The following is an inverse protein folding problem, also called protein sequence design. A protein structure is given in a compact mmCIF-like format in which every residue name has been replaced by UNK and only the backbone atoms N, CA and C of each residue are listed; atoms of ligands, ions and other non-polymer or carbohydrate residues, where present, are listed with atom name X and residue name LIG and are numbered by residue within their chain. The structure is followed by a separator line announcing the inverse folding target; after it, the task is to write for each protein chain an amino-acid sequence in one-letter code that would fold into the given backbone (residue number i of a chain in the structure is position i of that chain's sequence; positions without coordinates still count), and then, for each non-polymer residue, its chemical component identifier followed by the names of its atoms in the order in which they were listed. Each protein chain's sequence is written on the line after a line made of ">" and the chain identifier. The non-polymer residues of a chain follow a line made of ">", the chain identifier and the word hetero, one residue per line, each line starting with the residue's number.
data_IF_730600154768
#
_entry.id   IF_730600154768
#
_cell.length_a   1.000
_cell.length_b   1.000
_cell.length_c   1.000
_cell.angle_alpha   90.00
_cell.angle_beta   90.00
_cell.angle_gamma   90.00
#
_symmetry.space_group_name_H-M   'P 1'
#
loop_
_entity.id
_entity.type
_entity.pdbx_description
1 polymer ?
#
# COMPACT_ATOMS: atom_id res chain seq x y z
N UNK A 1 6.28 -12.05 13.81
CA UNK A 1 7.41 -11.54 13.99
C UNK A 1 8.22 -10.34 13.48
N UNK A 2 8.78 -9.54 14.13
CA UNK A 2 9.60 -8.08 13.25
C UNK A 2 11.51 -8.29 13.57
N UNK A 3 12.15 -8.51 12.74
CA UNK A 3 13.22 -8.11 12.97
C UNK A 3 13.68 -6.66 12.57
N UNK A 4 15.38 -6.16 12.72
CA UNK A 4 15.61 -4.54 13.04
C UNK A 4 16.36 -4.85 11.79
N UNK A 5 16.31 -4.07 10.68
CA UNK A 5 17.65 -3.56 9.80
C UNK A 5 17.98 -2.24 10.22
N UNK A 6 18.96 -2.00 9.89
CA UNK A 6 19.66 -0.34 10.03
C UNK A 6 19.49 0.84 8.50
N UNK A 7 19.77 1.98 8.74
CA UNK A 7 19.67 2.96 7.26
C UNK A 7 20.01 2.53 6.52
N UNK A 8 21.15 1.58 6.22
CA UNK A 8 21.00 0.87 4.59
C UNK A 8 20.35 -0.06 4.45
N UNK A 9 19.24 -0.70 5.25
CA UNK A 9 18.43 -1.83 4.88
C UNK A 9 18.90 -3.01 5.80
N UNK A 10 20.03 -2.94 5.79
CA UNK A 10 21.03 -4.41 6.13
C UNK A 10 20.51 -5.08 7.85
N UNK A 11 20.19 -6.04 8.07
CA UNK A 11 19.82 -6.62 8.46
C UNK A 11 21.04 -6.23 10.02
N UNK A 12 20.45 -5.47 11.48
CA UNK A 12 21.71 -5.54 12.05
C UNK A 12 21.77 -7.13 12.88
N UNK A 13 23.65 -6.72 13.30
CA UNK A 13 24.00 -8.11 13.76
C UNK A 13 23.67 -8.28 14.96
N UNK A 14 22.99 -7.51 15.73
CA UNK A 14 22.20 -7.46 16.83
C UNK A 14 20.44 -8.43 16.66
N UNK A 15 20.44 -8.32 15.58
CA UNK A 15 18.93 -8.42 15.62
C UNK A 15 18.74 -9.98 15.28
N UNK A 16 17.43 -10.67 15.83
CA UNK A 16 17.06 -11.91 15.84
C UNK A 16 16.67 -12.04 14.47
N UNK A 17 17.27 -13.27 13.66
CA UNK A 17 16.66 -13.37 12.22
C UNK A 17 15.48 -13.97 12.39
N UNK A 18 14.19 -14.02 11.27
CA UNK A 18 13.16 -14.69 11.13
C UNK A 18 13.18 -16.20 11.26
N UNK A 19 14.09 -16.80 10.44
CA UNK A 19 14.45 -18.65 10.95
C UNK A 19 12.89 -19.13 11.13
N UNK A 20 12.36 -20.09 11.59
CA UNK A 20 11.27 -21.12 11.44
C UNK A 20 9.89 -20.30 11.30
N UNK A 21 9.95 -18.89 12.13
CA UNK A 21 9.21 -17.88 11.67
C UNK A 21 8.96 -17.27 10.62
N UNK A 22 9.63 -17.79 9.87
CA UNK A 22 9.79 -16.57 8.38
C UNK A 22 8.00 -16.14 7.73
N UNK A 23 7.30 -17.17 7.39
CA UNK A 23 5.65 -17.21 7.09
C UNK A 23 5.71 -15.82 7.89
N UNK A 24 5.33 -15.38 9.11
CA UNK A 24 5.21 -14.58 10.37
C UNK A 24 5.90 -13.46 10.42
N UNK A 25 6.93 -13.26 9.96
CA UNK A 25 7.94 -12.63 10.35
C UNK A 25 8.50 -11.41 9.05
N UNK A 26 8.44 -10.22 9.46
CA UNK A 26 8.87 -8.99 8.64
C UNK A 26 10.44 -8.21 8.87
N UNK A 27 10.87 -7.45 8.06
CA UNK A 27 11.94 -7.21 8.29
C UNK A 27 11.54 -5.36 7.99
N UNK A 28 12.35 -4.63 9.16
CA UNK A 28 11.83 -3.33 9.07
C UNK A 28 12.77 -2.29 10.30
N UNK A 29 12.59 -0.90 10.01
CA UNK A 29 13.87 -0.29 10.61
C UNK A 29 13.83 -0.10 12.05
N UNK A 30 14.56 -0.36 12.60
CA UNK A 30 14.89 -0.56 14.24
C UNK A 30 15.97 -0.08 14.76
N UNK A 31 17.40 0.31 13.61
CA UNK A 31 18.90 0.93 14.46
C UNK A 31 18.29 2.54 14.00
N UNK A 32 19.06 3.35 15.48
CA UNK A 32 19.26 4.59 15.43
C UNK A 32 17.65 5.07 15.26
N UNK A 33 16.67 4.52 15.57
CA UNK A 33 15.42 5.19 15.29
C UNK A 33 15.41 6.52 16.57
N UNK A 34 14.63 7.81 16.08
CA UNK A 34 14.36 8.74 16.72
C UNK A 34 13.16 8.40 18.24
N UNK A 35 13.30 8.20 19.26
CA UNK A 35 12.21 8.13 19.85
C UNK A 35 12.03 9.34 21.30
N UNK A 36 10.75 9.81 21.26
CA UNK A 36 10.42 10.39 22.28
C UNK A 36 10.94 10.07 23.50
N UNK A 37 11.47 11.21 24.64
CA UNK A 37 11.43 10.57 25.63
C UNK A 37 10.78 12.34 26.85
N UNK A 38 10.77 11.85 28.06
CA UNK A 38 9.99 12.90 29.06
C UNK A 38 11.22 13.88 29.02
N UNK A 39 11.12 15.30 29.17
CA UNK A 39 12.23 16.24 29.77
C UNK A 39 12.60 16.00 30.79
N UNK A 40 13.91 16.24 31.13
CA UNK A 40 14.78 16.31 32.71
C UNK A 40 14.63 14.28 32.50
N UNK A 41 14.86 13.02 31.55
CA UNK A 41 14.74 12.12 31.90
C UNK A 41 15.95 11.55 32.58
N UNK A 42 16.89 12.57 32.74
CA UNK A 42 17.94 11.88 33.72
C UNK A 42 17.55 12.46 34.88
N UNK A 43 16.96 13.45 35.20
CA UNK A 43 16.97 13.49 36.67
C UNK A 43 15.43 12.79 37.36
N UNK A 44 15.18 12.00 36.46
CA UNK A 44 13.38 11.47 36.67
C UNK A 44 13.95 9.48 36.80
N UNK A 45 14.86 9.57 36.38
CA UNK A 45 15.63 8.03 36.58
C UNK A 45 16.26 7.76 37.86
N UNK A 46 16.06 6.60 38.46
CA UNK A 46 16.45 5.91 39.77
C UNK A 46 17.79 5.54 39.61
N UNK A 47 18.82 5.43 40.57
CA UNK A 47 19.85 4.81 40.77
C UNK A 47 20.31 3.50 40.16
N UNK A 48 18.98 2.82 40.20
CA UNK A 48 18.84 1.07 39.69
C UNK A 48 18.86 1.25 37.94
N UNK A 49 17.85 2.59 37.39
CA UNK A 49 17.53 2.46 35.86
C UNK A 49 19.10 3.22 35.13
N UNK A 50 19.91 4.32 35.95
CA UNK A 50 20.57 4.91 35.60
C UNK A 50 21.58 4.01 35.37
N UNK A 51 22.25 2.52 36.47
CA UNK A 51 23.10 1.60 36.11
C UNK A 51 22.62 0.75 35.24
N UNK A 52 21.53 0.31 34.50
CA UNK A 52 21.17 -0.52 33.48
C UNK A 52 21.46 0.56 31.95
N UNK A 53 21.65 1.78 31.94
CA UNK A 53 22.23 2.30 30.76
C UNK A 53 23.33 2.31 30.69
N UNK A 54 24.15 2.34 29.63
CA UNK A 54 25.14 2.55 28.90
C UNK A 54 25.64 4.22 29.27
N UNK A 55 26.65 4.22 29.98
CA UNK A 55 27.44 5.46 30.41
C UNK A 55 27.63 6.96 29.45
N UNK A 56 27.53 6.69 27.71
CA UNK A 56 27.75 7.56 26.85
C UNK A 56 26.08 8.15 27.24
N UNK A 57 25.12 7.23 26.95
CA UNK A 57 23.42 7.68 27.25
C UNK A 57 23.43 8.88 28.19
N UNK A 58 23.61 7.90 29.19
CA UNK A 58 23.95 9.08 30.45
C UNK A 58 24.44 10.19 30.62
N UNK A 59 25.55 10.12 30.47
CA UNK A 59 26.20 11.46 29.72
C UNK A 59 25.66 12.73 28.59
N UNK A 60 25.34 12.17 27.71
CA UNK A 60 24.32 12.56 27.21
C UNK A 60 22.58 13.34 27.35
N UNK A 61 22.23 12.17 28.25
CA UNK A 61 21.11 12.93 29.10
C UNK A 61 21.14 14.14 29.87
N UNK A 62 22.28 14.16 30.69
CA UNK A 62 22.41 14.64 31.96
C UNK A 62 23.56 16.35 31.21
N UNK A 63 23.38 15.89 29.93
CA UNK A 63 24.34 17.70 29.55
C UNK A 63 23.19 18.08 28.66
N UNK A 64 21.91 17.14 28.34
CA UNK A 64 20.65 17.89 27.30
C UNK A 64 19.60 17.09 28.34
N UNK A 65 19.17 18.00 28.98
CA UNK A 65 18.10 18.50 30.13
C UNK A 65 16.74 18.02 29.35
N UNK A 66 16.85 19.13 27.94
CA UNK A 66 15.50 19.49 27.67
C UNK A 66 15.43 19.28 26.06
N UNK A 67 16.25 17.81 25.81
CA UNK A 67 16.18 17.17 24.71
C UNK A 67 14.82 16.14 24.56
N UNK A 68 13.81 16.63 23.54
CA UNK A 68 12.74 15.43 23.57
C UNK A 68 13.00 14.18 22.85
N UNK A 69 14.24 13.69 22.26
CA UNK A 69 14.26 12.61 21.72
C UNK A 69 15.65 11.93 21.42
N UNK A 70 15.84 10.49 22.01
CA UNK A 70 16.99 10.07 22.03
C UNK A 70 16.91 8.80 20.81
N UNK A 71 18.55 8.96 20.00
CA UNK A 71 18.85 7.61 18.98
C UNK A 71 18.30 6.22 20.08
N UNK A 72 17.28 5.36 19.50
CA UNK A 72 17.31 3.89 20.43
C UNK A 72 17.40 2.75 19.03
N UNK A 73 18.24 1.78 19.38
CA UNK A 73 18.06 0.55 18.19
C UNK A 73 17.64 -0.65 19.28
N UNK A 74 16.66 -1.30 18.44
CA UNK A 74 16.15 -2.58 18.67
C UNK A 74 14.93 -3.23 18.04
N UNK A 75 14.58 -4.19 18.06
CA UNK A 75 13.50 -4.68 17.64
C UNK A 75 12.43 -4.41 18.27
N UNK A 76 12.58 -3.73 19.11
CA UNK A 76 10.94 -3.20 19.96
C UNK A 76 10.92 -1.87 19.33
N UNK A 77 11.78 -1.28 18.08
CA UNK A 77 11.55 -0.56 17.43
C UNK A 77 11.42 -0.56 16.30
N UNK A 78 11.78 -1.82 15.66
CA UNK A 78 10.95 -1.98 14.27
C UNK A 78 9.37 -2.35 14.55
N UNK A 79 8.81 -3.00 15.56
CA UNK A 79 7.52 -3.44 15.78
C UNK A 79 6.59 -2.20 15.49
N UNK A 80 6.75 -1.27 16.24
CA UNK A 80 6.07 0.30 15.93
C UNK A 80 5.89 0.29 14.46
N UNK A 81 6.95 0.92 13.94
CA UNK A 81 6.38 0.71 12.26
C UNK A 81 5.99 -0.37 11.34
N UNK A 82 6.43 -1.27 11.71
CA UNK A 82 5.22 -2.72 10.99
C UNK A 82 3.44 -1.99 11.73
N UNK A 83 3.37 -1.78 12.76
CA UNK A 83 1.92 -1.76 13.77
C UNK A 83 1.71 -0.51 12.58
N UNK A 84 2.06 0.64 12.54
CA UNK A 84 2.08 1.82 12.17
C UNK A 84 1.50 2.01 11.03
N UNK A 85 2.27 1.02 10.14
CA UNK A 85 1.99 0.69 8.38
C UNK A 85 0.25 -0.29 8.58
N UNK A 86 0.56 -1.30 9.23
CA UNK A 86 -0.88 -1.83 9.67
C UNK A 86 -1.92 -0.85 9.88
N UNK A 87 -1.97 0.15 10.26
CA UNK A 87 -2.62 0.43 11.42
C UNK A 87 -3.16 1.90 9.62
N UNK A 88 -2.29 2.42 9.04
CA UNK A 88 -3.17 3.47 8.19
C UNK A 88 -3.04 2.19 6.84
N UNK A 89 -3.09 0.57 6.54
CA UNK A 89 -3.44 0.58 6.15
C UNK A 89 -4.97 0.01 6.04
N UNK A 90 -5.14 -0.31 7.83
CA UNK A 90 -6.40 -0.24 8.51
C UNK A 90 -7.68 0.96 8.06
N UNK A 91 -7.08 2.08 7.86
CA UNK A 91 -7.50 3.27 8.16
C UNK A 91 -8.13 3.26 6.40
N UNK A 92 -7.28 2.90 5.50
CA UNK A 92 -7.11 3.20 4.21
C UNK A 92 -8.36 1.84 3.81
N UNK A 93 -8.77 0.64 4.13
CA UNK A 93 -9.05 -0.29 3.18
C UNK A 93 -9.93 -1.64 4.67
N UNK A 94 -9.97 -0.86 5.96
CA UNK A 94 -10.87 -2.10 6.87
C UNK A 94 -12.48 -1.64 6.16
N UNK A 95 -12.83 -1.32 5.42
CA UNK A 95 -14.49 -1.55 5.10
C UNK A 95 -14.25 -2.63 3.55
N UNK A 96 -13.21 -2.71 3.06
CA UNK A 96 -13.08 -3.69 2.33
C UNK A 96 -12.40 -5.13 2.45
N UNK A 97 -11.43 -4.63 3.24
CA UNK A 97 -10.61 -5.94 3.71
C UNK A 97 -10.68 -6.32 5.26
N UNK A 98 -10.28 -7.69 5.07
CA UNK A 98 -10.54 -7.90 6.31
C UNK A 98 -9.12 -7.86 7.31
N UNK A 99 -9.29 -7.66 8.46
CA UNK A 99 -7.91 -7.86 9.05
C UNK A 99 -6.60 -8.90 8.58
N UNK A 100 -7.20 -10.13 8.34
CA UNK A 100 -6.51 -11.19 7.66
C UNK A 100 -5.65 -10.16 6.14
N UNK A 101 -6.43 -10.23 5.07
CA UNK A 101 -6.10 -9.90 3.83
C UNK A 101 -5.35 -8.46 3.99
N UNK A 102 -5.53 -7.52 4.54
CA UNK A 102 -4.39 -6.66 5.35
C UNK A 102 -2.99 -6.80 5.32
N UNK A 103 -2.97 -7.83 6.06
CA UNK A 103 -1.57 -8.07 6.91
C UNK A 103 -1.20 -9.20 5.68
N UNK A 104 -1.82 -9.81 4.78
CA UNK A 104 -1.80 -10.47 3.44
C UNK A 104 -1.49 -9.89 2.75
N UNK A 105 -1.84 -8.29 2.33
CA UNK A 105 -1.11 -7.39 1.54
C UNK A 105 -0.07 -7.11 2.06
N UNK A 106 0.26 -6.55 3.55
CA UNK A 106 1.75 -6.01 3.73
C UNK A 106 2.82 -6.83 3.24
N UNK A 107 2.87 -8.56 3.72
CA UNK A 107 3.61 -9.17 3.15
C UNK A 107 3.90 -9.51 1.83
N UNK A 108 2.37 -9.52 0.79
CA UNK A 108 2.77 -9.43 -0.29
C UNK A 108 3.69 -8.38 -1.21
N UNK A 109 3.15 -6.87 -0.64
CA UNK A 109 4.03 -5.88 -0.72
C UNK A 109 5.48 -5.46 -0.34
N UNK A 110 5.77 -6.16 1.00
CA UNK A 110 7.29 -6.24 1.36
C UNK A 110 8.25 -6.22 0.11
N UNK A 111 9.23 -5.55 0.44
CA UNK A 111 10.38 -5.52 -0.89
C UNK A 111 11.35 -7.06 -0.29
N UNK A 112 10.88 -7.95 -1.70
CA UNK A 112 11.89 -9.24 -1.81
C UNK A 112 12.98 -9.08 -2.44
N UNK A 113 13.83 -7.94 -3.36
CA UNK A 113 14.20 -7.77 -3.65
C UNK A 113 16.12 -7.78 -3.30
N UNK A 114 16.58 -8.58 -3.92
CA UNK A 114 18.37 -8.52 -3.36
C UNK A 114 18.36 -9.37 -2.42
N UNK A 115 18.66 -9.17 -1.66
CA UNK A 115 19.18 -9.82 -0.05
C UNK A 115 17.75 -9.96 0.58
N UNK A 116 16.91 -9.34 0.85
CA UNK A 116 15.99 -9.05 1.06
C UNK A 116 14.84 -10.57 0.53
N UNK A 117 15.39 -11.33 -0.35
CA UNK A 117 14.55 -12.15 -0.75
C UNK A 117 14.82 -13.84 0.69
N UNK A 118 16.09 -13.31 1.19
CA UNK A 118 16.35 -14.49 2.08
C UNK A 118 15.43 -14.72 3.11
N UNK A 119 14.30 -15.38 2.82
CA UNK A 119 13.29 -15.68 4.02
C UNK A 119 13.19 -15.95 5.62
N UNK A 120 14.72 -16.59 5.64
CA UNK A 120 15.40 -17.04 6.85
C UNK A 120 16.13 -15.98 8.04
N UNK A 121 16.36 -15.04 6.90
CA UNK A 121 16.68 -13.34 7.69
C UNK A 121 15.64 -12.60 7.64
N UNK A 122 15.08 -12.19 6.47
CA UNK A 122 13.98 -11.29 6.50
C UNK A 122 12.14 -11.34 6.41
N UNK A 123 11.97 -12.49 6.53
CA UNK A 123 10.64 -13.37 6.58
C UNK A 123 9.97 -13.09 5.34
N UNK A 124 9.38 -12.43 5.14
CA UNK A 124 8.41 -12.13 3.94
C UNK A 124 9.02 -10.71 3.51
N UNK A 125 10.19 -10.09 3.52
CA UNK A 125 10.82 -9.52 3.13
C UNK A 125 11.23 -8.08 4.14
N UNK A 126 11.35 -6.62 3.45
CA UNK A 126 11.50 -5.34 4.03
C UNK A 126 10.26 -4.69 3.63
N UNK A 127 9.63 -4.11 5.35
CA UNK A 127 8.47 -3.55 5.21
C UNK A 127 8.50 -2.53 4.07
N UNK A 128 7.66 -2.31 2.97
CA UNK A 128 7.09 -1.26 2.03
C UNK A 128 5.92 -0.93 1.90
N UNK A 129 5.60 0.35 3.06
CA UNK A 129 4.75 0.81 3.19
C UNK A 129 3.93 1.79 1.74
N UNK A 130 4.74 1.94 0.81
CA UNK A 130 4.36 2.50 -0.02
C UNK A 130 3.87 1.35 -1.45
N UNK A 131 4.40 0.65 -1.31
CA UNK A 131 3.97 -0.66 -1.89
C UNK A 131 2.76 -0.76 -1.83
N UNK A 132 2.38 -1.03 -0.43
CA UNK A 132 1.17 -1.64 0.24
C UNK A 132 0.15 -0.91 -0.34
N UNK A 133 0.20 0.99 0.14
CA UNK A 133 -1.53 1.43 -0.52
C UNK A 133 -1.06 1.85 -1.70
N UNK A 134 -0.22 1.23 -2.48
CA UNK A 134 -0.05 1.18 -3.74
C UNK A 134 -1.20 0.30 -4.67
N UNK A 135 -1.88 0.46 -5.64
CA UNK A 135 -2.26 -0.78 -6.58
C UNK A 135 -1.44 -2.05 -6.27
N UNK A 136 -2.30 -3.04 -6.98
CA UNK A 136 -1.12 -4.21 -6.81
C UNK A 136 -1.22 -5.09 -8.15
N UNK A 137 -0.96 -4.79 -9.65
CA UNK A 137 -1.39 -5.46 -10.53
C UNK A 137 -2.45 -4.48 -10.96
N UNK A 138 -3.21 -5.40 -12.29
CA UNK A 138 -4.62 -4.56 -13.14
C UNK A 138 -5.38 -4.15 -12.11
N UNK A 139 -5.91 -2.83 -12.14
CA UNK A 139 -7.17 -2.88 -11.50
C UNK A 139 -8.50 -3.32 -12.41
N UNK A 140 -9.20 -3.68 -11.93
CA UNK A 140 -10.47 -4.03 -12.52
C UNK A 140 -11.52 -3.53 -11.99
N UNK A 141 -13.09 -3.61 -12.43
CA UNK A 141 -14.22 -3.22 -12.06
C UNK A 141 -14.77 -5.05 -11.98
N UNK A 142 -15.67 -4.62 -11.31
CA UNK A 142 -17.09 -5.30 -10.71
C UNK A 142 -18.08 -5.71 -11.52
N UNK A 143 -18.56 -6.60 -12.55
CA UNK A 143 -19.78 -6.45 -13.12
C UNK A 143 -20.34 -6.94 -12.55
N UNK A 144 -21.58 -6.42 -11.88
CA UNK A 144 -22.95 -6.55 -11.00
C UNK A 144 -23.84 -7.56 -11.95
N UNK A 145 -23.99 -8.30 -12.28
CA UNK A 145 -24.77 -9.20 -13.18
C UNK A 145 -25.02 -10.72 -12.11
N UNK A 146 -26.58 -9.82 -11.53
CA UNK A 146 -27.62 -11.20 -10.38
C UNK A 146 -27.13 -12.45 -10.70
N UNK A 147 -26.41 -13.18 -11.21
CA UNK A 147 -25.79 -14.65 -12.05
C UNK A 147 -24.60 -14.81 -11.60
N UNK A 148 -23.16 -13.82 -11.74
CA UNK A 148 -21.59 -14.18 -11.80
C UNK A 148 -21.55 -12.36 -11.16
N UNK A 149 -20.39 -12.66 -10.71
CA UNK A 149 -19.49 -11.65 -10.18
C UNK A 149 -18.24 -11.99 -10.87
N UNK A 150 -18.29 -11.27 -12.45
CA UNK A 150 -16.90 -11.49 -13.11
C UNK A 150 -16.17 -9.95 -13.25
N UNK A 151 -15.14 -9.60 -12.66
CA UNK A 151 -13.78 -9.23 -12.93
C UNK A 151 -13.49 -8.76 -14.17
N UNK A 152 -13.41 -7.61 -14.82
CA UNK A 152 -12.73 -7.18 -15.62
C UNK A 152 -11.78 -6.42 -15.61
N UNK A 153 -10.42 -6.32 -16.06
CA UNK A 153 -9.16 -5.46 -16.31
C UNK A 153 -10.01 -4.23 -16.93
N UNK A 154 -10.01 -2.55 -16.30
CA UNK A 154 -9.63 -1.75 -17.17
C UNK A 154 -8.54 -1.06 -17.91
N UNK A 155 -7.66 -1.45 -17.68
CA UNK A 155 -6.06 -1.51 -18.32
C UNK A 155 -6.82 -0.77 -20.22
N UNK A 156 -6.75 0.26 -20.66
CA UNK A 156 -6.65 0.96 -21.56
C UNK A 156 -8.04 0.91 -22.07
N UNK A 157 -9.20 0.74 -21.08
CA UNK A 157 -10.46 1.10 -21.52
C UNK A 157 -11.12 2.55 -21.12
N UNK A 158 -11.82 2.88 -21.68
CA UNK A 158 -12.80 4.03 -22.06
C UNK A 158 -13.82 4.37 -22.21
N UNK A 159 -14.47 5.23 -21.67
CA UNK A 159 -16.32 5.24 -21.89
C UNK A 159 -16.51 6.26 -22.89
N UNK A 160 -17.12 5.09 -23.83
CA UNK A 160 -17.32 5.94 -25.02
C UNK A 160 -19.18 6.67 -25.11
N UNK A 161 -19.22 7.88 -25.12
CA UNK A 161 -20.74 8.62 -24.89
C UNK A 161 -21.58 8.08 -26.54
N UNK A 162 -22.61 7.89 -26.82
CA UNK A 162 -23.08 8.38 -27.49
C UNK A 162 -23.12 9.87 -28.40
N UNK A 163 -23.48 9.64 -29.71
CA UNK A 163 -23.30 11.28 -29.88
C UNK A 163 -24.31 12.84 -29.40
N UNK A 164 -25.72 11.92 -28.80
CA UNK A 164 -26.77 12.06 -28.67
C UNK A 164 -26.52 12.70 -26.94
N UNK A 165 -25.82 12.35 -26.24
CA UNK A 165 -25.39 12.78 -25.04
C UNK A 165 -24.34 14.11 -24.94
N UNK A 166 -23.62 14.35 -26.25
CA UNK A 166 -22.21 15.06 -26.01
C UNK A 166 -21.47 14.96 -24.83
N UNK A 167 -21.75 16.36 -24.03
CA UNK A 167 -20.51 16.47 -23.00
C UNK A 167 -21.13 17.13 -21.84
N UNK A 168 -22.67 16.64 -21.97
CA UNK A 168 -22.81 16.59 -20.31
C UNK A 168 -22.91 15.27 -19.81
N UNK A 169 -22.81 13.97 -20.09
CA UNK A 169 -22.53 13.13 -19.19
C UNK A 169 -21.09 13.38 -18.33
N UNK A 170 -20.13 14.07 -19.10
CA UNK A 170 -18.38 14.16 -18.70
C UNK A 170 -19.01 15.39 -18.01
N UNK A 171 -20.19 15.78 -17.74
CA UNK A 171 -19.92 17.33 -17.01
C UNK A 171 -21.00 17.15 -15.39
N UNK A 172 -21.70 15.76 -15.95
CA UNK A 172 -22.45 15.52 -14.96
C UNK A 172 -21.54 14.28 -13.82
N UNK A 173 -20.47 13.81 -14.11
CA UNK A 173 -19.45 12.83 -13.91
C UNK A 173 -18.10 13.51 -13.31
N UNK A 174 -18.27 14.88 -13.59
CA UNK A 174 -17.15 15.62 -13.39
C UNK A 174 -16.44 15.43 -11.58
N UNK A 175 -17.07 15.46 -10.87
CA UNK A 175 -17.11 15.20 -8.73
C UNK A 175 -17.10 13.75 -8.74
N UNK A 176 -17.86 12.65 -9.87
CA UNK A 176 -17.71 11.17 -9.66
C UNK A 176 -16.36 10.37 -9.69
N UNK A 177 -16.79 9.32 -8.57
CA UNK A 177 -15.24 8.44 -8.58
C UNK A 177 -15.93 7.24 -8.87
N UNK A 178 -15.42 6.34 -9.45
CA UNK A 178 -15.52 5.09 -10.31
C UNK A 178 -14.75 4.01 -9.29
N UNK A 179 -15.36 3.08 -8.27
CA UNK A 179 -13.93 2.07 -7.31
C UNK A 179 -13.99 1.67 -8.39
N UNK A 180 -12.30 0.99 -8.71
CA UNK A 180 -11.73 0.09 -9.26
C UNK A 180 -11.11 -1.22 -7.65
N UNK A 181 -10.78 -2.03 -8.38
CA UNK A 181 -10.30 -2.80 -7.21
C UNK A 181 -8.76 -3.75 -7.69
N UNK A 182 -7.93 -3.68 -7.00
CA UNK A 182 -6.69 -4.32 -7.39
C UNK A 182 -6.78 -5.96 -7.31
N UNK A 183 -5.17 -6.42 -7.79
CA UNK A 183 -5.29 -8.10 -7.81
C UNK A 183 -5.28 -8.66 -6.10
N UNK A 184 -5.24 -7.56 -4.92
CA UNK A 184 -5.42 -7.96 -3.50
C UNK A 184 -6.73 -7.72 -2.99
N UNK A 185 -8.18 -7.28 -4.17
CA UNK A 185 -9.15 -6.92 -3.55
C UNK A 185 -9.50 -5.43 -2.86
N UNK A 186 -8.24 -4.61 -2.99
CA UNK A 186 -8.19 -3.17 -2.16
C UNK A 186 -9.23 -2.09 -3.02
N UNK A 187 -10.10 -1.96 -2.82
CA UNK A 187 -10.50 -0.70 -3.61
C UNK A 187 -9.79 0.85 -3.91
N UNK A 188 -10.02 1.37 -5.37
CA UNK A 188 -8.76 2.95 -5.59
C UNK A 188 -10.24 3.29 -6.17
N UNK A 189 -10.02 4.71 -6.01
CA UNK A 189 -10.77 5.38 -6.55
C UNK A 189 -10.35 6.64 -7.89
N UNK A 190 -10.51 6.33 -8.58
CA UNK A 190 -10.53 7.09 -10.24
C UNK A 190 -11.32 8.08 -10.45
N UNK A 191 -11.34 9.47 -10.53
CA UNK A 191 -12.23 10.30 -11.59
C UNK A 191 -12.86 9.64 -12.37
N UNK A 192 -14.19 9.50 -12.53
CA UNK A 192 -14.57 9.02 -14.15
C UNK A 192 -14.64 10.07 -15.08
N UNK A 193 -14.47 11.35 -15.10
CA UNK A 193 -13.60 11.91 -16.05
C UNK A 193 -12.70 11.65 -16.75
N UNK A 194 -11.46 11.08 -16.48
CA UNK A 194 -10.33 10.29 -16.63
C UNK A 194 -10.91 9.15 -17.68
N UNK A 195 -11.81 8.30 -17.56
CA UNK A 195 -12.10 7.15 -18.88
C UNK A 195 -13.29 7.77 -19.88
N UNK A 196 -13.50 9.98 -19.96
CA UNK A 196 -13.85 9.64 -21.08
C UNK A 196 -13.35 10.40 -22.36
N UNK A 197 -12.92 9.46 -23.34
CA UNK A 197 -12.10 10.20 -24.73
C UNK A 197 -12.51 11.19 -24.70
N UNK A 198 -11.57 12.57 -25.52
CA UNK A 198 -12.47 13.43 -25.60
C UNK A 198 -12.20 13.24 -27.40
N UNK A 199 -12.97 13.41 -28.30
CA UNK A 199 -12.46 13.50 -29.41
C UNK A 199 -12.02 12.24 -30.24
N UNK A 200 -13.09 11.59 -30.56
CA UNK A 200 -12.66 10.17 -31.47
C UNK A 200 -12.75 10.86 -33.10
N UNK A 201 -11.29 11.05 -33.14
CA UNK A 201 -11.28 11.85 -34.72
C UNK A 201 -11.72 10.66 -35.65
N UNK A 202 -12.54 10.44 -36.48
CA UNK A 202 -13.11 9.42 -37.43
C UNK A 202 -12.51 8.86 -38.40
N UNK A 203 -11.50 9.29 -38.45
CA UNK A 203 -10.32 8.22 -38.76
C UNK A 203 -9.45 6.94 -37.87
N UNK A 204 -9.98 7.19 -36.61
CA UNK A 204 -9.53 6.59 -35.99
C UNK A 204 -10.34 4.85 -35.61
N UNK A 205 -11.54 5.27 -36.39
CA UNK A 205 -13.49 4.70 -36.40
C UNK A 205 -12.63 3.28 -37.39
N UNK A 206 -12.14 3.48 -38.51
CA UNK A 206 -11.72 2.71 -39.34
C UNK A 206 -10.42 1.76 -38.91
N UNK A 207 -9.60 2.43 -38.24
CA UNK A 207 -8.33 1.71 -37.63
C UNK A 207 -9.36 0.56 -36.73
N UNK A 208 -10.00 1.01 -36.00
CA UNK A 208 -11.07 0.39 -34.69
C UNK A 208 -11.89 -0.46 -35.45
N UNK A 209 -12.17 -0.29 -36.09
CA UNK A 209 -13.25 -1.37 -37.37
C UNK A 209 -12.58 -2.69 -37.69
N UNK A 210 -11.04 -2.50 -37.67
CA UNK A 210 -10.47 -3.91 -38.02
C UNK A 210 -9.92 -4.50 -36.96
N UNK A 211 -10.28 -4.74 -35.71
CA UNK A 211 -9.51 -5.15 -34.45
C UNK A 211 -10.77 -5.84 -34.00
N UNK A 212 -10.38 -6.84 -33.84
CA UNK A 212 -11.15 -8.21 -32.98
C UNK A 212 -12.13 -7.21 -31.84
N UNK A 213 -13.47 -7.00 -32.12
CA UNK A 213 -14.04 -6.83 -30.65
C UNK A 213 -14.63 -7.95 -29.74
N UNK A 214 -14.41 -7.98 -28.46
CA UNK A 214 -15.10 -8.54 -27.61
C UNK A 214 -15.78 -7.44 -26.88
N UNK A 215 -17.34 -7.25 -27.61
CA UNK A 215 -18.19 -6.51 -27.18
C UNK A 215 -19.25 -7.20 -25.94
N UNK A 216 -19.37 -6.56 -24.72
CA UNK A 216 -20.24 -7.08 -23.76
C UNK A 216 -21.11 -5.91 -23.94
N UNK A 217 -22.58 -6.20 -24.57
CA UNK A 217 -23.86 -5.68 -23.83
C UNK A 217 -24.30 -6.29 -23.13
N UNK A 218 -24.64 -5.28 -21.93
CA UNK A 218 -25.66 -5.08 -20.92
C UNK A 218 -26.98 -4.93 -21.12
N UNK A 219 -28.13 -5.88 -20.89
CA UNK A 219 -29.27 -6.17 -21.20
C UNK A 219 -30.53 -4.46 -20.31
N UNK A 220 -29.71 -4.42 -19.57
CA UNK A 220 -30.51 -3.11 -18.35
C UNK A 220 -30.34 -2.53 -19.28
N UNK A 221 -31.74 -1.21 -19.06
CA UNK A 221 -31.83 0.03 -19.73
C UNK A 221 -30.70 1.31 -19.32
N UNK A 222 -29.62 0.72 -19.00
CA UNK A 222 -28.67 1.98 -18.65
C UNK A 222 -28.00 1.65 -19.63
N UNK A 223 -27.43 3.05 -20.38
CA UNK A 223 -26.64 3.01 -21.74
C UNK A 223 -25.29 2.97 -21.23
N UNK A 224 -24.20 2.13 -20.68
CA UNK A 224 -23.03 2.04 -20.45
C UNK A 224 -22.51 1.45 -21.19
N UNK A 225 -21.65 1.16 -22.15
CA UNK A 225 -20.88 0.09 -22.77
C UNK A 225 -19.59 0.73 -22.88
N UNK A 226 -18.71 -0.85 -22.10
CA UNK A 226 -17.42 -0.43 -22.02
C UNK A 226 -16.74 -1.68 -22.89
N UNK A 227 -15.83 -1.24 -23.68
CA UNK A 227 -14.79 -2.17 -24.08
C UNK A 227 -13.95 -2.11 -24.18
N UNK A 228 -12.82 -3.52 -23.94
CA UNK A 228 -11.56 -3.71 -23.91
C UNK A 228 -11.11 -3.96 -25.27
N UNK A 229 -9.88 -3.96 -25.21
CA UNK A 229 -9.17 -4.28 -26.54
C UNK A 229 -7.64 -5.10 -25.61
N UNK A 230 -7.33 -5.98 -26.16
CA UNK A 230 -6.17 -6.83 -26.08
C UNK A 230 -5.38 -6.70 -27.49
N UNK A 231 -3.84 -6.09 -26.98
CA UNK A 231 -3.02 -6.16 -28.40
C UNK A 231 -2.43 -7.50 -28.51
#
# INVERSE_FOLDING_TARGET
>A
AVVAVDREGKIADWSNRCGVVKNTCIAAPGSRINVAIPNNLYSSLSEKEKNGLNEDVLEYLKNHPTEAYLLASGTSFAAPHVTGALAVLTGAFKDNLSSKEIIDRLYKTANKEGEYADEATYGQGLLDLGAAVSPVGFLSAYSVNLSSANSFSLEGSYLKTGMSFGNSLKISLKNDNIALFDALGAPFFIPAVNFFQSNINLSQLDRLASLKKDSYQSSTKNIFAFSSWNN
#
